data_IF_294873494935
#
_entry.id   IF_294873494935
#
_cell.length_a   1.000
_cell.length_b   1.000
_cell.length_c   1.000
_cell.angle_alpha   90.00
_cell.angle_beta   90.00
_cell.angle_gamma   90.00
#
_symmetry.space_group_name_H-M   'P 1'
#
loop_
_entity.id
_entity.type
_entity.pdbx_description
1 polymer ?
#
# COMPACT_ATOMS: atom_id res chain seq x y z
N UNK A 1 -8.25 -10.33 -72.26
CA UNK A 1 -8.26 -11.66 -72.24
C UNK A 1 -7.92 -10.87 -70.70
N UNK A 2 -9.40 -11.67 -69.99
CA UNK A 2 -9.95 -12.75 -69.54
C UNK A 2 -9.35 -13.59 -68.48
N UNK A 3 -8.95 -14.12 -67.41
CA UNK A 3 -10.29 -14.15 -66.61
C UNK A 3 -9.31 -14.67 -65.52
N UNK A 4 -9.77 -13.96 -64.10
CA UNK A 4 -10.93 -14.29 -63.19
C UNK A 4 -10.99 -16.25 -62.55
N UNK A 5 -10.45 -15.35 -61.07
CA UNK A 5 -11.04 -16.35 -59.91
C UNK A 5 -10.18 -16.59 -58.16
N UNK A 6 -11.15 -16.21 -57.96
CA UNK A 6 -11.69 -16.32 -56.21
C UNK A 6 -12.68 -17.12 -56.50
N UNK A 7 -13.38 -17.72 -55.48
CA UNK A 7 -12.86 -17.71 -54.25
C UNK A 7 -12.91 -19.35 -53.44
N UNK A 8 -12.50 -19.69 -51.78
CA UNK A 8 -13.24 -20.03 -50.63
C UNK A 8 -13.56 -19.50 -49.38
N UNK A 9 -14.89 -19.61 -48.64
CA UNK A 9 -14.98 -19.62 -47.50
C UNK A 9 -14.61 -21.00 -47.30
N UNK A 10 -14.62 -21.48 -45.83
CA UNK A 10 -14.68 -20.49 -44.55
C UNK A 10 -14.47 -21.82 -43.14
N UNK A 11 -14.63 -21.21 -42.10
CA UNK A 11 -14.56 -21.77 -40.73
C UNK A 11 -14.27 -23.35 -40.02
N UNK A 12 -13.27 -23.65 -39.31
CA UNK A 12 -13.90 -24.79 -38.14
C UNK A 12 -13.63 -24.55 -36.57
N UNK A 13 -14.57 -24.52 -36.52
CA UNK A 13 -14.99 -24.61 -34.89
C UNK A 13 -15.32 -26.16 -34.72
N UNK A 14 -15.01 -26.70 -33.64
CA UNK A 14 -16.39 -27.36 -33.33
C UNK A 14 -16.07 -27.41 -31.43
N UNK A 15 -16.90 -28.34 -30.55
CA UNK A 15 -18.30 -27.47 -30.03
C UNK A 15 -18.23 -27.44 -28.54
N UNK A 16 -19.97 -27.29 -28.32
CA UNK A 16 -20.10 -27.58 -26.82
C UNK A 16 -20.59 -28.66 -26.33
N UNK A 17 -20.78 -27.89 -25.03
CA UNK A 17 -21.48 -29.14 -23.90
C UNK A 17 -20.95 -30.05 -23.12
N UNK A 18 -20.64 -29.66 -22.35
CA UNK A 18 -21.60 -30.14 -20.72
C UNK A 18 -22.12 -31.63 -20.31
N UNK A 19 -21.55 -32.30 -19.51
CA UNK A 19 -23.19 -31.62 -18.30
C UNK A 19 -21.95 -31.53 -16.61
N UNK A 20 -23.56 -30.81 -16.32
CA UNK A 20 -23.21 -30.64 -14.68
C UNK A 20 -23.21 -31.98 -13.51
N UNK A 21 -22.42 -32.18 -12.55
CA UNK A 21 -22.34 -32.71 -11.30
C UNK A 21 -23.10 -31.84 -9.92
N UNK A 22 -23.96 -31.73 -9.36
CA UNK A 22 -24.41 -31.09 -8.19
C UNK A 22 -23.85 -32.30 -7.46
N UNK A 23 -23.35 -30.88 -5.74
CA UNK A 23 -23.59 -30.80 -4.57
C UNK A 23 -23.28 -32.40 -3.90
N UNK A 24 -22.56 -32.36 -2.34
CA UNK A 24 -23.64 -32.42 -1.01
C UNK A 24 -22.92 -30.99 -0.26
N UNK A 25 -23.70 -30.60 0.50
CA UNK A 25 -23.51 -29.97 1.82
C UNK A 25 -22.61 -30.93 2.89
N UNK A 26 -21.72 -30.03 3.48
CA UNK A 26 -21.36 -30.75 4.80
C UNK A 26 -21.67 -29.29 5.36
N UNK A 27 -22.81 -29.27 6.43
CA UNK A 27 -22.35 -28.67 7.89
C UNK A 27 -21.97 -29.43 8.61
N UNK A 28 -20.93 -28.87 9.49
CA UNK A 28 -20.27 -29.25 10.65
C UNK A 28 -19.05 -28.76 11.26
N UNK A 29 -19.22 -27.59 12.38
CA UNK A 29 -18.58 -27.69 13.74
C UNK A 29 -17.34 -26.57 13.42
N UNK A 30 -17.77 -25.21 14.56
CA UNK A 30 -17.38 -24.23 14.51
C UNK A 30 -15.67 -25.01 15.53
N UNK A 31 -14.52 -24.42 15.05
CA UNK A 31 -13.83 -25.15 15.97
C UNK A 31 -13.74 -23.66 16.69
N UNK A 32 -13.53 -23.52 18.16
CA UNK A 32 -13.35 -23.26 19.40
C UNK A 32 -11.80 -23.33 19.53
N UNK A 33 -10.91 -22.28 19.15
CA UNK A 33 -9.68 -22.18 19.08
C UNK A 33 -9.39 -21.98 20.95
N UNK A 34 -9.72 -22.66 21.89
CA UNK A 34 -9.39 -22.22 23.20
C UNK A 34 -8.13 -22.64 23.66
N UNK A 35 -7.11 -21.28 23.58
CA UNK A 35 -5.61 -21.50 23.72
C UNK A 35 -5.44 -21.41 25.50
N UNK A 36 -5.32 -22.33 26.36
CA UNK A 36 -5.39 -22.63 27.81
C UNK A 36 -3.67 -22.81 27.98
N UNK A 37 -2.96 -21.34 28.31
CA UNK A 37 -1.97 -21.86 29.15
C UNK A 37 -1.73 -21.60 30.31
N UNK A 38 -1.06 -23.35 30.97
CA UNK A 38 -0.28 -23.68 31.77
C UNK A 38 0.79 -23.20 32.64
N UNK A 39 0.65 -21.98 33.48
CA UNK A 39 1.93 -21.74 34.28
C UNK A 39 2.57 -22.69 35.36
N UNK A 40 3.52 -23.16 35.28
CA UNK A 40 4.13 -23.43 36.27
C UNK A 40 4.38 -23.16 37.86
N UNK A 41 4.18 -23.61 38.82
CA UNK A 41 3.85 -22.91 40.11
C UNK A 41 5.19 -23.07 40.34
N UNK A 42 5.07 -21.30 40.46
CA UNK A 42 6.89 -20.99 41.43
C UNK A 42 6.90 -21.69 42.62
N UNK A 43 8.19 -22.07 43.07
CA UNK A 43 8.24 -22.69 44.13
C UNK A 43 8.76 -21.78 45.07
N UNK A 44 7.79 -22.27 46.87
CA UNK A 44 7.76 -21.20 47.42
C UNK A 44 9.19 -21.39 48.37
N UNK A 45 9.03 -19.72 48.88
CA UNK A 45 9.57 -19.60 50.27
C UNK A 45 8.96 -19.58 51.21
N UNK A 46 9.55 -20.19 52.92
CA UNK A 46 9.36 -19.40 53.60
C UNK A 46 8.46 -20.49 54.81
N UNK A 47 8.77 -21.48 54.98
CA UNK A 47 8.64 -21.74 56.49
C UNK A 47 7.52 -21.74 57.50
N UNK A 48 6.89 -22.79 58.00
CA UNK A 48 6.26 -23.20 59.08
C UNK A 48 5.62 -22.48 60.36
N UNK A 49 4.81 -21.98 61.09
CA UNK A 49 4.31 -22.95 61.94
C UNK A 49 3.30 -22.35 62.44
N UNK A 50 2.27 -22.19 63.78
CA UNK A 50 1.46 -23.74 63.44
C UNK A 50 -0.46 -23.65 64.09
N UNK A 51 -0.80 -24.14 63.69
CA UNK A 51 -2.23 -24.67 64.56
C UNK A 51 -3.42 -23.76 64.37
N UNK A 52 -4.94 -23.95 63.57
CA UNK A 52 -6.05 -24.58 63.90
C UNK A 52 -6.84 -25.00 62.84
N UNK A 53 -7.58 -26.20 63.56
CA UNK A 53 -7.43 -27.37 62.77
C UNK A 53 -9.25 -27.41 62.61
N UNK A 54 -9.87 -25.78 62.64
CA UNK A 54 -11.25 -25.73 62.73
C UNK A 54 -12.48 -25.21 61.76
N UNK A 55 -11.67 -25.24 60.63
CA UNK A 55 -12.36 -24.77 59.51
C UNK A 55 -12.63 -24.89 58.06
N UNK A 56 -12.36 -26.14 58.06
CA UNK A 56 -12.48 -27.51 56.72
C UNK A 56 -14.15 -27.48 56.11
N UNK A 57 -15.19 -26.54 55.93
CA UNK A 57 -15.82 -26.31 55.41
C UNK A 57 -16.17 -24.58 54.57
N UNK A 58 -15.02 -24.18 54.08
CA UNK A 58 -15.33 -23.53 53.41
C UNK A 58 -14.84 -23.86 51.53
N UNK A 59 -15.50 -23.68 50.65
CA UNK A 59 -15.24 -24.40 49.32
C UNK A 59 -13.90 -22.57 49.09
N UNK A 60 -12.35 -23.32 49.07
CA UNK A 60 -11.46 -22.16 48.60
C UNK A 60 -12.11 -22.09 47.21
N UNK A 61 -12.55 -20.91 46.93
CA UNK A 61 -12.90 -20.10 45.68
C UNK A 61 -11.04 -19.48 45.02
N UNK A 62 -10.49 -20.89 44.72
CA UNK A 62 -9.51 -20.63 43.98
C UNK A 62 -9.79 -19.71 43.21
N UNK A 63 -9.66 -17.97 43.14
CA UNK A 63 -9.65 -16.74 42.42
C UNK A 63 -8.60 -17.29 41.17
N UNK A 64 -8.53 -18.55 40.35
CA UNK A 64 -7.83 -18.59 39.27
C UNK A 64 -8.00 -16.98 38.33
N UNK A 65 -6.87 -15.85 38.84
CA UNK A 65 -7.22 -14.66 38.06
C UNK A 65 -6.77 -15.06 36.73
N UNK A 66 -7.40 -15.66 36.00
CA UNK A 66 -7.52 -16.14 34.59
C UNK A 66 -8.09 -14.66 33.85
N UNK A 67 -7.32 -13.78 33.94
CA UNK A 67 -8.03 -12.73 32.33
C UNK A 67 -9.10 -13.42 31.33
N UNK A 68 -9.24 -13.47 31.42
CA UNK A 68 -10.29 -14.03 30.21
C UNK A 68 -10.29 -12.64 29.08
N UNK A 69 -9.31 -12.73 28.28
CA UNK A 69 -9.06 -12.22 27.33
C UNK A 69 -10.16 -12.43 26.25
N UNK A 70 -11.30 -12.08 26.18
CA UNK A 70 -12.83 -11.93 25.06
C UNK A 70 -11.91 -11.23 24.07
N UNK A 71 -11.12 -11.95 23.27
CA UNK A 71 -10.86 -11.61 21.63
C UNK A 71 -11.63 -11.73 20.99
N UNK A 72 -12.55 -10.84 20.70
CA UNK A 72 -13.46 -10.70 19.99
C UNK A 72 -12.72 -10.55 18.62
N UNK A 73 -13.50 -11.88 17.55
CA UNK A 73 -12.41 -11.96 16.19
C UNK A 73 -13.03 -10.79 14.92
N UNK A 74 -11.79 -9.62 15.37
CA UNK A 74 -12.49 -8.67 14.63
C UNK A 74 -12.47 -9.04 12.99
N UNK A 75 -13.36 -8.96 12.89
CA UNK A 75 -13.76 -9.12 11.15
C UNK A 75 -12.73 -8.29 10.44
N UNK A 76 -12.54 -8.70 9.17
CA UNK A 76 -11.39 -8.59 8.17
C UNK A 76 -11.61 -7.09 7.27
N UNK A 77 -13.05 -7.07 7.84
CA UNK A 77 -13.44 -5.72 6.91
C UNK A 77 -13.12 -4.73 7.64
N UNK A 78 -12.71 -4.53 9.21
CA UNK A 78 -12.28 -3.58 10.00
C UNK A 78 -11.13 -2.52 9.20
N UNK A 79 -11.29 -1.57 8.11
CA UNK A 79 -10.35 -0.62 7.70
C UNK A 79 -9.87 0.38 8.58
N UNK A 80 -10.17 1.11 9.58
CA UNK A 80 -10.80 1.91 10.93
C UNK A 80 -10.28 1.50 12.03
N UNK A 81 -9.39 1.98 12.84
CA UNK A 81 -8.83 1.53 14.13
C UNK A 81 -9.81 1.93 15.31
N UNK A 82 -10.57 2.77 14.70
CA UNK A 82 -12.18 3.27 15.58
C UNK A 82 -12.91 2.02 15.62
N UNK A 83 -12.89 1.99 17.24
CA UNK A 83 -13.49 0.87 17.21
C UNK A 83 -15.59 1.50 17.65
N UNK A 84 -15.34 2.46 18.23
CA UNK A 84 -16.95 3.23 18.09
C UNK A 84 -16.42 4.47 17.46
N UNK A 85 -16.82 4.01 16.30
CA UNK A 85 -16.49 5.55 15.41
C UNK A 85 -16.90 6.40 15.69
N UNK A 86 -18.22 6.40 15.77
CA UNK A 86 -19.08 7.94 16.64
C UNK A 86 -18.41 8.77 17.44
N UNK A 87 -18.27 7.91 18.65
CA UNK A 87 -17.98 8.85 19.60
C UNK A 87 -15.87 8.87 19.84
N UNK A 88 -15.79 7.99 19.67
CA UNK A 88 -14.06 8.16 19.52
C UNK A 88 -13.68 9.49 18.11
N UNK A 89 -14.43 9.35 17.18
CA UNK A 89 -14.54 10.28 16.14
C UNK A 89 -14.71 12.05 16.77
N UNK A 90 -15.38 11.87 18.00
CA UNK A 90 -16.43 13.09 18.56
C UNK A 90 -15.00 13.42 19.54
N UNK A 91 -14.31 13.01 19.99
CA UNK A 91 -12.92 12.72 20.78
C UNK A 91 -11.73 13.47 20.03
N UNK A 92 -11.47 12.67 18.92
CA UNK A 92 -10.33 13.04 17.88
C UNK A 92 -10.38 14.54 17.28
N UNK A 93 -11.95 14.91 17.07
CA UNK A 93 -12.10 16.49 17.18
C UNK A 93 -11.95 17.05 18.09
N UNK A 94 -12.62 16.44 19.34
CA UNK A 94 -12.31 17.68 20.57
C UNK A 94 -10.78 17.66 20.78
N UNK A 95 -9.76 16.95 20.35
CA UNK A 95 -8.65 16.63 21.31
C UNK A 95 -7.60 17.41 19.49
N UNK A 96 -8.19 17.24 18.63
CA UNK A 96 -7.23 18.24 17.20
C UNK A 96 -7.71 18.96 16.60
N UNK A 97 -8.27 20.36 17.52
CA UNK A 97 -9.28 21.25 17.23
C UNK A 97 -8.94 22.36 16.09
N UNK A 98 -7.22 22.52 15.95
CA UNK A 98 -6.58 23.21 14.84
C UNK A 98 -6.57 22.58 13.32
N UNK A 99 -6.61 21.41 13.54
CA UNK A 99 -6.61 20.34 12.01
C UNK A 99 -8.11 20.08 11.66
N UNK A 100 -9.26 20.24 12.43
CA UNK A 100 -10.48 20.07 12.04
C UNK A 100 -11.11 21.77 11.84
N UNK A 101 -10.47 22.81 12.45
CA UNK A 101 -10.59 23.83 12.26
C UNK A 101 -10.43 24.32 10.95
N UNK A 102 -8.98 23.87 10.42
CA UNK A 102 -8.26 24.26 9.45
C UNK A 102 -9.35 23.61 8.01
N UNK A 103 -10.05 22.09 8.48
CA UNK A 103 -11.10 21.51 7.57
C UNK A 103 -12.08 22.08 7.69
N UNK A 104 -13.24 22.47 8.19
CA UNK A 104 -13.99 23.24 8.52
C UNK A 104 -13.75 24.62 8.01
N UNK A 105 -12.45 25.09 7.68
CA UNK A 105 -12.56 26.33 6.75
C UNK A 105 -12.76 25.89 5.19
N UNK A 106 -11.71 25.13 4.98
CA UNK A 106 -11.56 24.55 3.75
C UNK A 106 -12.42 23.91 3.04
N UNK A 107 -13.78 23.06 3.85
CA UNK A 107 -14.94 22.60 3.41
C UNK A 107 -16.15 23.31 3.69
N UNK A 108 -15.49 24.82 3.37
CA UNK A 108 -17.07 25.92 4.34
C UNK A 108 -18.11 25.60 3.49
N UNK A 109 -18.60 25.17 2.41
CA UNK A 109 -19.81 25.05 1.91
C UNK A 109 -20.37 23.95 1.51
N UNK A 110 -19.11 22.62 1.91
CA UNK A 110 -19.83 21.09 2.03
C UNK A 110 -19.66 21.13 3.52
N UNK A 111 -19.19 21.31 4.33
CA UNK A 111 -19.45 20.73 5.89
C UNK A 111 -20.20 20.73 6.69
N UNK A 112 -21.29 20.80 6.50
CA UNK A 112 -22.82 19.81 7.17
C UNK A 112 -22.94 18.57 5.97
N UNK A 113 -22.60 18.28 5.10
CA UNK A 113 -22.47 17.12 4.62
C UNK A 113 -21.76 16.10 5.10
N UNK A 114 -20.21 17.11 5.15
CA UNK A 114 -18.93 16.09 5.50
C UNK A 114 -19.04 15.79 7.07
N UNK A 115 -19.66 16.95 7.84
CA UNK A 115 -19.72 16.54 9.05
C UNK A 115 -21.12 15.47 9.63
N UNK A 116 -22.07 15.43 8.57
CA UNK A 116 -22.62 13.99 8.93
C UNK A 116 -21.99 12.57 8.38
N UNK A 117 -21.25 12.66 7.18
CA UNK A 117 -20.25 11.77 6.96
C UNK A 117 -19.42 11.15 7.98
N UNK A 118 -19.10 12.56 8.49
CA UNK A 118 -17.63 11.92 9.56
C UNK A 118 -18.48 11.25 11.03
N UNK A 119 -19.56 11.88 11.49
CA UNK A 119 -19.99 11.24 12.81
C UNK A 119 -21.25 10.06 12.34
N UNK A 120 -21.06 8.95 11.11
CA UNK A 120 -21.68 7.96 10.69
C UNK A 120 -21.09 6.78 11.41
N UNK A 121 -22.15 6.17 12.28
CA UNK A 121 -21.94 5.19 13.04
C UNK A 121 -21.40 4.11 12.38
N UNK A 122 -20.46 3.39 12.39
CA UNK A 122 -20.13 1.96 11.51
C UNK A 122 -21.82 1.46 11.19
N UNK A 123 -22.54 0.71 12.10
CA UNK A 123 -23.11 -0.20 11.40
C UNK A 123 -24.24 0.81 10.51
N UNK A 124 -24.39 1.82 9.98
CA UNK A 124 -25.08 2.50 8.88
C UNK A 124 -24.28 2.79 7.75
N UNK A 125 -22.69 2.63 7.56
CA UNK A 125 -21.45 2.95 6.80
C UNK A 125 -20.33 2.27 6.88
N UNK A 126 -19.90 1.52 5.94
CA UNK A 126 -18.78 0.40 5.79
C UNK A 126 -17.63 1.53 5.89
N UNK A 127 -16.63 0.84 6.39
CA UNK A 127 -15.59 1.75 6.05
C UNK A 127 -14.75 2.01 5.12
N UNK A 128 -14.58 1.31 4.15
CA UNK A 128 -14.73 1.65 2.67
C UNK A 128 -15.84 3.05 2.41
N UNK A 129 -16.68 2.76 2.25
CA UNK A 129 -17.77 3.78 2.13
C UNK A 129 -17.99 5.17 2.65
N UNK A 130 -17.52 4.72 4.15
CA UNK A 130 -16.77 5.78 5.02
C UNK A 130 -15.87 7.01 4.09
N UNK A 131 -14.78 5.89 4.23
CA UNK A 131 -13.17 6.51 4.04
C UNK A 131 -13.52 6.74 2.48
N UNK A 132 -14.03 6.70 1.53
CA UNK A 132 -13.98 6.59 0.28
C UNK A 132 -15.17 7.95 0.25
N UNK A 133 -16.16 8.45 1.02
CA UNK A 133 -16.83 10.07 0.70
C UNK A 133 -16.03 10.98 1.52
N UNK A 134 -15.17 10.63 2.45
CA UNK A 134 -14.00 11.57 3.19
C UNK A 134 -13.39 12.00 2.16
N UNK A 135 -12.46 10.48 1.69
CA UNK A 135 -11.56 11.31 0.47
C UNK A 135 -12.10 12.01 -0.95
N UNK A 136 -13.22 11.77 -0.88
CA UNK A 136 -14.13 12.75 -2.08
C UNK A 136 -14.32 14.03 -1.75
N UNK A 137 -14.63 14.50 -1.14
CA UNK A 137 -14.46 15.68 -0.22
C UNK A 137 -13.03 16.36 0.31
N UNK A 138 -12.26 15.20 0.62
CA UNK A 138 -10.73 16.20 0.61
C UNK A 138 -10.02 15.87 -0.33
N UNK A 139 -10.58 15.36 -2.08
CA UNK A 139 -9.74 15.08 -3.09
C UNK A 139 -9.00 16.58 -3.55
N UNK A 140 -9.23 17.67 -2.78
CA UNK A 140 -8.92 18.73 -3.41
C UNK A 140 -7.58 19.58 -2.55
N UNK A 141 -7.48 18.79 -1.27
CA UNK A 141 -6.21 18.68 -0.69
C UNK A 141 -5.75 17.88 -0.11
N UNK A 142 -4.90 16.79 -0.90
CA UNK A 142 -4.37 15.19 -0.35
C UNK A 142 -3.42 15.39 1.01
N UNK A 143 -2.93 16.60 1.12
CA UNK A 143 -2.15 16.37 2.89
C UNK A 143 -2.78 16.79 4.05
N UNK A 144 -4.23 17.21 3.83
CA UNK A 144 -5.19 17.01 4.63
C UNK A 144 -5.87 15.83 4.84
N UNK A 145 -6.30 15.08 3.55
CA UNK A 145 -6.36 13.72 3.45
C UNK A 145 -5.65 12.97 3.73
N UNK A 146 -4.31 12.88 3.92
CA UNK A 146 -3.12 11.89 3.94
C UNK A 146 -3.14 12.03 5.83
N UNK A 147 -3.30 13.29 6.14
CA UNK A 147 -3.30 13.80 7.87
C UNK A 147 -4.87 12.92 8.44
N UNK A 148 -5.82 12.98 7.78
CA UNK A 148 -6.95 12.54 8.64
C UNK A 148 -7.35 10.78 8.35
N UNK A 149 -6.23 10.23 7.38
CA UNK A 149 -6.00 8.63 7.12
C UNK A 149 -5.03 8.40 8.38
N UNK A 150 -3.88 8.93 8.40
CA UNK A 150 -3.32 8.39 9.80
C UNK A 150 -4.23 8.55 10.96
N UNK A 151 -4.95 9.95 11.05
CA UNK A 151 -5.30 10.23 12.85
C UNK A 151 -6.28 9.08 12.94
N UNK A 152 -7.16 8.61 11.96
CA UNK A 152 -8.31 7.77 12.14
C UNK A 152 -7.53 5.88 11.84
N UNK A 153 -6.24 5.87 11.83
CA UNK A 153 -5.54 4.46 11.51
C UNK A 153 -6.22 3.84 10.70
N UNK A 154 -6.36 4.52 9.36
CA UNK A 154 -7.10 3.69 8.08
C UNK A 154 -5.56 2.70 7.57
N UNK A 155 -6.25 1.82 6.92
CA UNK A 155 -5.39 0.54 6.57
C UNK A 155 -6.23 0.10 5.44
N UNK A 156 -6.85 0.92 4.35
CA UNK A 156 -7.28 0.00 3.78
C UNK A 156 -6.13 0.28 2.06
N UNK A 157 -6.12 -0.47 0.97
CA UNK A 157 -5.38 -0.12 0.10
C UNK A 157 -5.98 0.83 -0.45
N UNK A 158 -5.74 1.58 -0.96
CA UNK A 158 -6.08 2.74 -2.05
C UNK A 158 -5.76 2.13 -3.44
N UNK A 159 -6.07 0.93 -4.16
CA UNK A 159 -6.45 0.72 -5.43
C UNK A 159 -6.52 1.74 -6.42
N UNK A 160 -6.19 3.16 -5.83
CA UNK A 160 -7.15 4.43 -6.64
C UNK A 160 -6.15 5.54 -6.25
N UNK A 161 -5.23 5.47 -5.50
CA UNK A 161 -3.87 5.95 -5.49
C UNK A 161 -2.61 5.60 -5.57
N UNK A 162 -2.24 4.60 -6.58
CA UNK A 162 -1.03 4.41 -6.35
C UNK A 162 -0.42 5.88 -6.96
N UNK A 163 0.22 6.24 -6.03
CA UNK A 163 1.27 7.91 -5.72
C UNK A 163 0.95 8.28 -4.80
N UNK A 164 2.37 8.55 -3.99
CA UNK A 164 2.16 9.21 -2.63
C UNK A 164 2.11 8.46 -1.09
N UNK A 165 2.63 7.14 -0.79
CA UNK A 165 3.11 6.57 -0.05
C UNK A 165 4.52 6.03 -0.08
N UNK A 166 5.32 7.04 -0.76
CA UNK A 166 6.14 7.02 0.54
C UNK A 166 6.58 7.62 0.92
N UNK A 167 6.89 7.40 2.66
CA UNK A 167 8.19 6.79 2.98
C UNK A 167 8.98 8.10 3.24
N UNK A 168 9.25 8.83 3.97
CA UNK A 168 10.70 9.96 4.38
C UNK A 168 12.34 9.03 3.27
N UNK A 169 12.14 8.98 2.08
CA UNK A 169 12.77 8.29 0.90
C UNK A 169 12.82 9.40 0.46
N UNK A 170 14.70 9.39 -0.23
CA UNK A 170 15.33 10.92 -0.49
C UNK A 170 14.15 11.17 -1.91
N UNK A 171 14.23 12.70 -1.97
CA UNK A 171 13.70 13.48 -3.24
C UNK A 171 13.57 12.64 -4.64
N UNK A 172 14.01 11.42 -5.26
CA UNK A 172 14.20 11.57 -6.45
C UNK A 172 13.11 10.67 -7.03
N UNK A 173 12.08 10.69 -6.25
CA UNK A 173 10.81 9.42 -6.22
C UNK A 173 10.56 9.94 -7.98
N UNK A 174 10.11 11.63 -8.46
CA UNK A 174 9.75 12.24 -9.29
C UNK A 174 10.71 12.89 -10.57
N UNK A 175 12.03 12.22 -10.71
CA UNK A 175 13.03 12.70 -11.27
C UNK A 175 12.14 12.35 -13.25
N UNK A 176 11.54 12.96 -13.37
CA UNK A 176 11.15 12.31 -15.16
C UNK A 176 12.79 12.14 -15.99
N UNK A 177 12.81 10.67 -16.38
CA UNK A 177 13.93 10.64 -16.61
C UNK A 177 14.20 10.72 -18.13
N UNK A 178 13.12 11.07 -18.55
CA UNK A 178 13.34 11.64 -20.27
C UNK A 178 13.74 12.87 -20.64
N UNK A 179 14.09 13.63 -19.31
CA UNK A 179 14.33 14.90 -19.46
C UNK A 179 16.02 15.01 -19.61
N UNK A 180 16.69 13.90 -19.37
CA UNK A 180 18.34 13.38 -19.81
C UNK A 180 18.03 13.86 -21.37
N UNK A 181 17.39 13.12 -22.20
CA UNK A 181 17.69 12.64 -23.54
C UNK A 181 17.27 14.44 -23.76
N UNK A 182 17.23 15.64 -23.25
CA UNK A 182 17.02 17.24 -23.77
C UNK A 182 19.01 17.21 -24.04
N UNK A 183 19.53 16.55 -23.56
CA UNK A 183 21.30 16.67 -22.74
C UNK A 183 21.97 15.25 -23.82
N UNK A 184 22.05 15.33 -24.76
CA UNK A 184 22.57 14.14 -25.69
C UNK A 184 24.16 13.85 -25.53
N UNK A 185 24.75 15.61 -25.20
CA UNK A 185 26.40 14.97 -24.94
C UNK A 185 26.23 14.56 -23.43
N UNK A 186 25.76 14.67 -22.12
CA UNK A 186 25.57 14.05 -20.84
C UNK A 186 25.57 13.01 -21.01
N UNK A 187 24.47 12.08 -21.42
CA UNK A 187 23.69 11.13 -21.90
C UNK A 187 25.19 10.26 -22.05
N UNK A 188 25.82 10.72 -23.22
CA UNK A 188 27.22 9.97 -24.17
C UNK A 188 27.91 9.95 -23.03
N UNK A 189 28.32 10.92 -21.85
CA UNK A 189 29.13 10.58 -21.07
C UNK A 189 29.27 10.11 -19.91
N UNK A 190 27.59 9.68 -19.45
CA UNK A 190 27.44 9.10 -18.64
C UNK A 190 28.55 7.44 -18.47
N UNK A 191 28.59 6.39 -19.43
CA UNK A 191 29.30 5.53 -19.52
C UNK A 191 30.79 5.78 -18.72
N UNK A 192 31.59 6.80 -18.96
CA UNK A 192 32.46 7.30 -18.64
C UNK A 192 32.86 8.24 -17.16
N UNK A 193 31.14 8.90 -17.36
CA UNK A 193 31.38 9.30 -15.51
C UNK A 193 30.93 8.68 -14.43
N UNK A 194 29.59 7.34 -14.42
CA UNK A 194 29.43 6.73 -13.66
C UNK A 194 29.87 5.12 -13.96
N UNK A 195 31.22 5.19 -13.72
CA UNK A 195 31.72 3.27 -14.10
C UNK A 195 31.21 2.67 -12.76
N UNK A 196 30.91 3.03 -12.07
CA UNK A 196 30.04 2.07 -10.97
C UNK A 196 28.62 2.13 -11.20
N UNK A 197 28.13 2.73 -11.64
CA UNK A 197 26.80 2.24 -11.96
C UNK A 197 26.75 1.31 -13.61
N UNK A 198 27.60 1.51 -14.29
CA UNK A 198 27.61 0.01 -15.54
C UNK A 198 28.22 -0.67 -14.82
N UNK A 199 29.04 -0.94 -13.78
CA UNK A 199 29.64 -2.23 -13.02
C UNK A 199 27.97 -2.46 -12.27
N UNK A 200 27.52 -1.76 -11.62
CA UNK A 200 26.26 -2.73 -11.35
C UNK A 200 25.12 -2.63 -12.27
N UNK A 201 24.90 -2.34 -13.57
CA UNK A 201 24.10 -2.57 -14.10
C UNK A 201 24.16 -4.28 -14.66
N UNK A 202 25.53 -4.39 -15.58
CA UNK A 202 26.16 -5.47 -15.41
C UNK A 202 26.17 -6.82 -14.53
N UNK A 203 25.74 -6.76 -13.47
CA UNK A 203 26.09 -7.38 -12.73
C UNK A 203 24.48 -7.72 -12.20
N UNK A 204 23.58 -6.54 -12.48
CA UNK A 204 22.13 -6.74 -12.12
C UNK A 204 21.04 -7.25 -12.74
N UNK A 205 21.64 -7.04 -14.12
CA UNK A 205 20.44 -6.68 -15.18
C UNK A 205 20.55 -8.17 -16.18
N UNK A 206 19.56 -8.79 -16.56
CA UNK A 206 19.58 -10.25 -17.42
C UNK A 206 20.25 -9.84 -18.65
N UNK A 207 19.92 -8.74 -19.71
CA UNK A 207 20.59 -8.34 -20.50
C UNK A 207 20.56 -6.54 -20.33
N UNK A 208 22.41 -6.65 -20.07
CA UNK A 208 23.10 -5.31 -19.88
C UNK A 208 23.07 -4.39 -21.58
N UNK A 209 23.26 -5.44 -22.71
CA UNK A 209 23.56 -4.52 -23.78
C UNK A 209 22.37 -4.13 -24.27
N UNK A 210 20.65 -4.83 -24.12
CA UNK A 210 19.59 -4.27 -24.24
C UNK A 210 19.55 -2.83 -23.34
N UNK A 211 19.70 -3.18 -22.34
CA UNK A 211 19.18 -1.81 -21.59
C UNK A 211 20.42 -0.30 -22.02
N UNK A 212 21.43 -0.56 -22.34
CA UNK A 212 22.14 0.47 -22.89
C UNK A 212 22.10 0.75 -24.36
N UNK A 213 21.48 0.37 -25.29
CA UNK A 213 21.16 0.03 -26.72
C UNK A 213 19.89 1.16 -26.31
N UNK A 214 19.04 0.88 -25.11
CA UNK A 214 17.33 1.66 -24.73
C UNK A 214 18.20 3.11 -24.14
N UNK A 215 18.94 3.24 -23.50
CA UNK A 215 19.27 4.18 -22.63
C UNK A 215 20.49 5.33 -23.61
N UNK A 216 20.94 4.86 -23.85
CA UNK A 216 21.76 5.68 -25.23
C UNK A 216 21.12 6.36 -26.51
N UNK A 217 19.49 5.43 -26.44
CA UNK A 217 18.49 5.35 -27.88
C UNK A 217 18.65 6.94 -28.54
N UNK A 218 19.23 7.86 -29.41
CA UNK A 218 19.09 9.27 -29.56
C UNK A 218 17.41 9.23 -29.58
N UNK A 219 16.56 10.99 -29.19
CA UNK A 219 15.54 10.85 -29.36
C UNK A 219 15.22 10.92 -31.08
N UNK A 220 14.26 9.95 -31.37
CA UNK A 220 13.78 9.56 -32.95
C UNK A 220 12.20 9.47 -32.59
N UNK A 221 11.16 10.05 -33.51
CA UNK A 221 10.16 9.47 -33.61
C UNK A 221 9.62 8.27 -33.48
N UNK A 222 10.99 7.02 -33.76
CA UNK A 222 10.53 5.82 -33.69
C UNK A 222 10.69 5.07 -32.06
N UNK A 223 11.07 6.14 -31.24
CA UNK A 223 10.71 5.99 -29.85
C UNK A 223 10.47 7.29 -28.69
N UNK A 224 9.38 7.58 -28.75
CA UNK A 224 9.02 8.59 -27.79
C UNK A 224 9.25 8.34 -26.13
N UNK A 225 9.40 9.26 -25.66
CA UNK A 225 9.66 9.42 -24.33
C UNK A 225 8.73 8.85 -23.26
N UNK A 226 7.57 8.64 -23.85
CA UNK A 226 6.79 7.71 -22.89
C UNK A 226 7.21 6.27 -23.18
N UNK A 227 7.49 6.10 -24.15
CA UNK A 227 7.94 4.47 -24.48
C UNK A 227 9.44 4.09 -23.97
N UNK A 228 10.06 4.96 -24.35
CA UNK A 228 11.34 5.22 -23.55
C UNK A 228 12.04 4.86 -22.34
N UNK A 229 10.70 5.91 -21.67
CA UNK A 229 11.06 5.60 -20.11
C UNK A 229 9.99 4.39 -20.01
N UNK A 230 9.33 4.13 -19.93
CA UNK A 230 8.58 2.75 -19.97
C UNK A 230 9.54 1.50 -20.32
N UNK A 231 10.62 1.68 -21.16
CA UNK A 231 11.16 0.45 -21.44
C UNK A 231 12.65 0.74 -20.22
N UNK A 232 13.14 1.91 -19.98
CA UNK A 232 13.94 1.49 -18.72
C UNK A 232 13.37 1.24 -17.61
N UNK A 233 12.07 1.42 -17.30
CA UNK A 233 11.38 1.04 -16.01
C UNK A 233 11.29 -0.37 -15.68
N UNK A 234 10.60 -0.79 -17.40
CA UNK A 234 10.70 -2.09 -17.06
C UNK A 234 11.80 -3.11 -17.13
N UNK A 235 13.08 -2.23 -17.87
CA UNK A 235 14.54 -3.41 -17.40
C UNK A 235 14.79 -3.66 -16.26
N UNK A 236 14.86 -2.08 -15.65
CA UNK A 236 15.31 -1.49 -14.18
C UNK A 236 14.85 -2.34 -12.71
N UNK A 237 13.39 -2.41 -12.83
CA UNK A 237 12.50 -2.73 -11.47
C UNK A 237 12.42 -4.70 -11.49
N UNK A 238 12.98 -5.19 -11.99
CA UNK A 238 13.35 -6.51 -12.10
C UNK A 238 14.78 -6.97 -11.58
N UNK A 239 15.65 -5.78 -11.58
CA UNK A 239 17.12 -5.86 -11.27
C UNK A 239 17.23 -6.22 -9.72
N UNK A 240 16.56 -5.93 -8.41
CA UNK A 240 16.74 -6.45 -7.01
C UNK A 240 17.67 -5.18 -6.65
N UNK A 241 18.68 -5.36 -7.36
CA UNK A 241 19.93 -3.78 -7.30
C UNK A 241 18.55 -2.79 -7.49
N UNK A 242 19.22 -1.67 -6.21
CA UNK A 242 18.60 0.06 -6.61
C UNK A 242 19.02 0.32 -7.67
N UNK A 243 18.98 -0.44 -8.66
CA UNK A 243 19.59 0.48 -10.01
C UNK A 243 18.85 1.64 -10.94
N UNK A 244 17.15 1.73 -10.39
CA UNK A 244 16.50 2.64 -10.82
C UNK A 244 16.58 3.88 -9.71
N UNK A 245 16.57 3.87 -8.59
CA UNK A 245 16.91 4.77 -7.77
C UNK A 245 18.59 5.47 -8.17
N UNK A 246 19.41 4.85 -8.46
CA UNK A 246 20.57 4.86 -8.75
C UNK A 246 20.64 5.87 -10.25
N UNK A 247 20.20 5.63 -11.18
CA UNK A 247 19.55 6.16 -12.70
C UNK A 247 18.85 7.49 -12.42
N UNK A 248 17.91 7.63 -11.49
CA UNK A 248 17.80 8.67 -11.00
C UNK A 248 17.95 9.90 -10.57
N UNK A 249 19.12 9.24 -9.46
CA UNK A 249 20.18 10.02 -8.63
C UNK A 249 20.87 10.67 -9.87
N UNK A 250 21.44 10.08 -10.58
CA UNK A 250 22.34 10.31 -11.65
C UNK A 250 21.79 11.49 -12.95
N UNK A 251 20.85 11.43 -13.19
CA UNK A 251 20.15 11.83 -13.88
C UNK A 251 19.43 13.49 -13.28
N UNK A 252 19.28 13.78 -12.22
CA UNK A 252 18.90 14.70 -11.10
C UNK A 252 19.99 15.56 -11.22
N UNK A 253 21.02 14.80 -11.25
CA UNK A 253 22.15 15.25 -10.65
C UNK A 253 22.83 16.06 -11.74
N UNK A 254 22.74 15.24 -13.24
CA UNK A 254 23.62 15.46 -14.51
C UNK A 254 22.38 16.82 -15.12
N UNK A 255 20.88 17.11 -15.05
CA UNK A 255 20.24 18.23 -15.11
C UNK A 255 20.51 19.17 -14.35
N UNK A 256 20.62 18.64 -13.06
CA UNK A 256 20.63 20.10 -12.01
C UNK A 256 22.10 20.89 -12.13
N UNK A 257 23.17 20.36 -12.10
CA UNK A 257 24.49 20.80 -12.09
C UNK A 257 25.00 20.76 -13.38
N UNK A 258 24.24 20.56 -14.56
CA UNK A 258 24.93 21.24 -15.39
C UNK A 258 23.69 22.65 -16.21
N UNK A 259 23.14 23.02 -15.44
CA UNK A 259 22.60 24.49 -15.32
C UNK A 259 23.86 25.42 -15.39
N UNK A 260 24.66 25.23 -14.13
CA UNK A 260 26.10 26.50 -13.83
C UNK A 260 27.00 26.82 -15.33
N UNK A 261 27.14 25.35 -15.65
CA UNK A 261 27.96 25.67 -16.96
C UNK A 261 27.88 26.10 -18.38
N UNK A 262 26.72 26.21 -18.52
CA UNK A 262 26.01 26.48 -19.90
C UNK A 262 25.63 28.25 -20.01
N UNK A 263 26.61 29.00 -18.92
CA UNK A 263 27.07 30.83 -19.21
C UNK A 263 28.27 31.13 -19.26
#
# INVERSE_FOLDING_TARGET
MIMNSQPFEAPLTPPAESPSRSLPNTTTTGRKLSVTFDLPETPGGTKHSPLNEDDLLSPSISRSNSIDINAQAVPDTILVALLDRDEEMRQLVQHNTAFFSSLRSHLYHNWARFENTLYCPRSKMSDQDWMGRISKALNAVPPLLQQFKDLVGYMGDDDTTTSMLQQEEPSFIHVDLARIRDYPHRVARLRQAYPQFIINCQKGLTDPDAFFDTLFAPRSSTLPDDIWEMRIYDQLDHSGHDLLAQLKEIVEYEIECGMEDDH
#
